data_IF_304459282772
#
_entry.id   IF_304459282772
#
_cell.length_a   1.000
_cell.length_b   1.000
_cell.length_c   1.000
_cell.angle_alpha   90.00
_cell.angle_beta   90.00
_cell.angle_gamma   90.00
#
_symmetry.space_group_name_H-M   'P 1'
#
loop_
_entity.id
_entity.type
_entity.pdbx_description
1 polymer ?
#
# COMPACT_ATOMS: atom_id res chain seq x y z
N UNK A 1 13.83 -38.29 -28.09
CA UNK A 1 14.48 -37.51 -27.15
C UNK A 1 14.49 -37.73 -25.86
N UNK A 2 15.96 -37.32 -25.78
CA UNK A 2 16.34 -37.93 -23.86
C UNK A 2 15.13 -37.34 -22.70
N UNK A 3 14.69 -38.01 -21.89
CA UNK A 3 14.08 -37.58 -20.75
C UNK A 3 14.18 -36.23 -20.23
N UNK A 4 15.32 -36.28 -20.02
CA UNK A 4 16.25 -34.63 -19.51
C UNK A 4 15.57 -33.67 -19.80
N UNK A 5 16.07 -33.76 -21.65
CA UNK A 5 15.30 -32.48 -22.44
C UNK A 5 13.60 -32.33 -22.62
N UNK A 6 13.22 -33.83 -22.19
CA UNK A 6 11.85 -33.45 -22.47
C UNK A 6 10.86 -32.90 -21.13
N UNK A 7 11.55 -33.24 -20.13
CA UNK A 7 11.37 -32.44 -18.33
C UNK A 7 12.28 -30.76 -18.76
N UNK A 8 13.15 -30.78 -19.24
CA UNK A 8 13.33 -29.01 -19.15
C UNK A 8 12.79 -28.29 -19.93
N UNK A 9 12.04 -28.97 -20.78
CA UNK A 9 11.37 -28.21 -21.71
C UNK A 9 9.73 -27.83 -21.15
N UNK A 10 9.04 -28.94 -20.79
CA UNK A 10 8.05 -29.10 -19.64
C UNK A 10 8.42 -28.44 -18.47
N UNK A 11 9.06 -28.24 -17.60
CA UNK A 11 9.83 -27.54 -16.98
C UNK A 11 9.74 -25.50 -17.21
N UNK A 12 10.15 -25.58 -18.30
CA UNK A 12 10.09 -24.18 -18.67
C UNK A 12 8.82 -23.57 -19.59
N UNK A 13 8.21 -24.19 -19.59
CA UNK A 13 6.91 -24.17 -20.28
C UNK A 13 6.01 -23.63 -19.10
N UNK A 14 5.49 -24.60 -18.46
CA UNK A 14 4.54 -24.43 -16.59
C UNK A 14 5.71 -23.20 -16.15
N UNK A 15 6.65 -22.71 -16.27
CA UNK A 15 7.32 -21.36 -15.40
C UNK A 15 6.92 -20.27 -16.26
N UNK A 16 6.77 -20.76 -18.01
CA UNK A 16 6.38 -19.48 -18.82
C UNK A 16 4.82 -18.86 -18.41
N UNK A 17 3.97 -20.21 -18.34
CA UNK A 17 2.77 -20.45 -18.26
C UNK A 17 2.24 -19.60 -16.63
N UNK A 18 3.14 -19.86 -16.02
CA UNK A 18 2.35 -19.79 -14.31
C UNK A 18 3.14 -17.91 -14.66
N UNK A 19 4.19 -17.56 -14.98
CA UNK A 19 4.63 -15.93 -15.28
C UNK A 19 3.49 -14.97 -16.01
N UNK A 20 3.15 -15.70 -17.04
CA UNK A 20 1.56 -15.03 -17.58
C UNK A 20 0.56 -15.08 -16.56
N UNK A 21 0.44 -16.31 -16.15
CA UNK A 21 -1.00 -16.36 -15.54
C UNK A 21 -0.90 -15.36 -13.87
N UNK A 22 0.19 -15.07 -13.90
CA UNK A 22 0.55 -14.82 -12.63
C UNK A 22 0.43 -12.96 -13.00
N UNK A 23 0.97 -12.11 -13.71
CA UNK A 23 1.11 -11.25 -14.63
C UNK A 23 -0.43 -10.75 -14.84
N UNK A 24 -1.25 -11.89 -15.39
CA UNK A 24 -2.57 -11.09 -15.71
C UNK A 24 -3.77 -10.85 -14.49
N UNK A 25 -3.17 -11.93 -13.31
CA UNK A 25 -4.21 -11.54 -11.85
C UNK A 25 -3.18 -10.32 -11.21
N UNK A 26 -2.23 -9.63 -11.59
CA UNK A 26 -1.98 -8.92 -10.70
C UNK A 26 -2.71 -7.55 -11.67
N UNK A 27 -2.36 -8.04 -13.07
CA UNK A 27 -3.13 -6.69 -13.79
C UNK A 27 -4.66 -6.92 -13.19
N UNK A 28 -5.88 -7.58 -13.09
CA UNK A 28 -6.58 -7.57 -12.56
C UNK A 28 -6.72 -6.77 -11.68
N UNK A 29 -6.22 -7.39 -10.76
CA UNK A 29 -5.72 -7.03 -9.48
C UNK A 29 -5.73 -5.25 -9.38
N UNK A 30 -4.84 -4.87 -9.77
CA UNK A 30 -4.55 -3.56 -9.93
C UNK A 30 -5.93 -2.48 -10.39
N UNK A 31 -6.61 -3.36 -11.42
CA UNK A 31 -7.57 -2.66 -11.94
C UNK A 31 -8.56 -1.84 -10.63
N UNK A 32 -8.37 -1.50 -9.58
CA UNK A 32 -8.85 -1.09 -8.49
C UNK A 32 -9.63 0.13 -8.77
N UNK A 33 -9.54 0.68 -10.10
CA UNK A 33 -9.89 2.47 -10.10
C UNK A 33 -8.55 3.23 -9.96
N UNK A 34 -8.72 4.79 -10.62
CA UNK A 34 -7.73 5.69 -10.63
C UNK A 34 -7.25 5.95 -9.11
N UNK A 35 -6.27 5.58 -8.44
CA UNK A 35 -5.71 6.47 -7.51
C UNK A 35 -5.95 7.64 -7.26
N UNK A 36 -7.13 8.13 -6.17
CA UNK A 36 -7.73 9.30 -6.28
C UNK A 36 -6.24 10.30 -5.44
N UNK A 37 -5.96 11.31 -5.75
CA UNK A 37 -4.91 11.79 -4.78
C UNK A 37 -5.04 12.07 -3.23
N UNK A 38 -4.44 11.77 -2.42
CA UNK A 38 -4.28 11.73 -1.40
C UNK A 38 -4.69 13.49 -1.05
N UNK A 39 -5.96 13.70 -0.02
CA UNK A 39 -6.60 15.06 0.27
C UNK A 39 -5.19 16.02 0.29
N UNK A 40 -5.38 16.90 -0.53
CA UNK A 40 -4.37 18.18 -0.48
C UNK A 40 -5.00 19.34 0.91
N UNK A 41 -6.02 19.32 1.46
CA UNK A 41 -6.55 19.92 2.48
C UNK A 41 -6.36 19.19 3.40
N UNK A 42 -5.80 19.27 4.20
CA UNK A 42 -4.98 18.81 5.73
C UNK A 42 -5.68 19.94 6.65
N UNK A 43 -6.57 20.79 6.45
CA UNK A 43 -7.17 21.39 7.62
C UNK A 43 -8.08 20.53 8.38
N UNK A 44 -8.20 19.54 8.13
CA UNK A 44 -9.20 18.58 9.12
C UNK A 44 -8.17 17.81 10.07
N UNK A 45 -6.49 17.84 10.07
CA UNK A 45 -5.73 17.15 10.43
C UNK A 45 -5.06 18.19 11.21
N UNK A 46 -5.41 19.54 11.31
CA UNK A 46 -5.03 20.71 12.33
C UNK A 46 -5.96 20.69 13.51
N UNK A 47 -6.91 20.42 12.92
CA UNK A 47 -7.86 20.45 14.35
C UNK A 47 -7.83 19.34 15.53
N UNK A 48 -6.91 17.89 14.90
CA UNK A 48 -7.10 16.78 16.12
C UNK A 48 -5.67 17.32 17.06
N UNK A 49 -4.76 18.42 16.41
CA UNK A 49 -3.57 19.08 17.43
C UNK A 49 -4.27 20.11 18.61
N UNK A 50 -5.59 20.78 18.15
CA UNK A 50 -5.90 21.55 18.78
C UNK A 50 -5.44 21.05 20.14
N UNK A 51 -4.65 21.75 21.41
CA UNK A 51 -4.55 20.85 22.80
C UNK A 51 -6.06 21.94 23.35
N UNK A 52 -7.01 20.79 23.35
CA UNK A 52 -8.47 20.93 24.36
C UNK A 52 -8.04 21.27 25.83
N UNK A 53 -7.14 21.71 26.26
CA UNK A 53 -6.80 21.79 27.35
C UNK A 53 -5.79 22.73 27.45
N UNK A 54 -6.48 24.03 27.94
CA UNK A 54 -5.97 25.25 28.26
C UNK A 54 -4.24 25.45 28.99
N UNK A 55 -3.41 24.48 29.30
CA UNK A 55 -2.00 24.78 29.66
C UNK A 55 -1.47 25.93 30.09
N UNK A 56 -2.23 26.53 29.52
CA UNK A 56 -1.31 28.17 30.05
C UNK A 56 -2.39 28.71 30.88
N UNK A 57 -3.36 28.27 31.67
CA UNK A 57 -3.92 28.24 32.72
C UNK A 57 -3.74 27.39 34.30
N UNK A 58 -3.21 26.50 33.68
CA UNK A 58 -2.09 25.28 34.16
C UNK A 58 -1.06 26.20 35.46
N UNK A 59 -0.08 26.35 34.33
CA UNK A 59 1.12 27.00 34.55
C UNK A 59 1.36 28.14 34.83
N UNK A 60 0.24 28.86 34.78
CA UNK A 60 0.01 30.44 35.45
C UNK A 60 -0.55 30.36 36.79
N UNK A 61 -1.21 29.22 37.16
CA UNK A 61 -2.01 28.50 38.66
C UNK A 61 -0.57 28.05 39.32
N UNK A 62 0.30 27.37 38.46
CA UNK A 62 1.38 26.91 39.49
C UNK A 62 2.64 27.63 39.90
N UNK A 63 2.61 29.36 39.37
CA UNK A 63 3.58 30.20 40.05
C UNK A 63 2.91 30.98 40.42
N UNK A 64 1.82 31.46 41.06
CA UNK A 64 1.44 31.57 42.24
C UNK A 64 1.62 30.76 43.75
#
# INVERSE_FOLDING_TARGET
MNRSKVVAVVTGAIAILLSIAYLLIVQFLDFRGEMVPAPTDLSHLSQLEKPSIPIVAEVELAHM
#
